data_IF_589773624952
#
_entry.id   IF_589773624952
#
_cell.length_a   1.000
_cell.length_b   1.000
_cell.length_c   1.000
_cell.angle_alpha   90.00
_cell.angle_beta   90.00
_cell.angle_gamma   90.00
#
_symmetry.space_group_name_H-M   'P 1'
#
loop_
_entity.id
_entity.type
_entity.pdbx_description
1 polymer ?
#
# COMPACT_ATOMS: atom_id res chain seq x y z
N UNK A 1 6.76 -3.79 13.33
CA UNK A 1 5.44 -3.91 12.89
C UNK A 1 5.23 -4.86 12.24
N UNK A 2 4.47 -5.98 12.54
CA UNK A 2 3.72 -6.45 11.43
C UNK A 2 2.99 -6.14 10.47
N UNK A 3 3.13 -6.49 9.06
CA UNK A 3 2.82 -6.26 7.79
C UNK A 3 1.38 -6.08 8.02
N UNK A 4 0.25 -5.78 7.32
CA UNK A 4 -1.07 -6.20 7.38
C UNK A 4 -1.70 -6.56 6.44
N UNK A 5 -0.30 -6.51 5.50
CA UNK A 5 -0.77 -7.59 4.23
C UNK A 5 -0.49 -8.76 4.01
N UNK A 6 -0.92 -9.72 2.42
CA UNK A 6 -0.81 -11.47 2.58
C UNK A 6 0.47 -10.93 1.89
N UNK A 7 1.06 -12.10 2.37
CA UNK A 7 2.39 -12.45 2.21
C UNK A 7 3.04 -12.89 0.97
N UNK A 8 3.86 -12.59 0.45
CA UNK A 8 4.29 -12.72 -1.33
C UNK A 8 3.49 -13.85 -2.17
N UNK A 9 2.92 -13.71 -2.70
CA UNK A 9 2.72 -14.99 -3.73
C UNK A 9 4.03 -16.05 -4.43
N UNK A 10 3.54 -17.00 -4.74
CA UNK A 10 4.28 -18.54 -4.84
C UNK A 10 4.77 -17.89 -6.61
N UNK A 11 5.37 -17.69 -7.16
CA UNK A 11 5.98 -18.08 -8.62
C UNK A 11 6.30 -17.25 -9.18
N UNK A 12 6.48 -15.49 -8.31
CA UNK A 12 6.30 -14.75 -8.96
C UNK A 12 8.11 -14.54 -9.49
N UNK A 13 8.57 -13.86 -10.85
CA UNK A 13 9.36 -13.75 -11.19
C UNK A 13 10.38 -12.42 -10.02
N UNK A 14 11.43 -12.29 -10.22
CA UNK A 14 11.85 -11.32 -9.69
C UNK A 14 12.11 -10.24 -9.59
N UNK A 15 12.02 -9.57 -11.04
CA UNK A 15 10.84 -8.82 -11.10
C UNK A 15 9.74 -8.01 -10.56
N UNK A 16 8.94 -9.20 -10.80
CA UNK A 16 7.62 -8.98 -9.67
C UNK A 16 7.58 -8.84 -8.55
N UNK A 17 7.79 -9.53 -7.62
CA UNK A 17 8.90 -9.50 -6.79
C UNK A 17 9.12 -8.58 -6.02
N UNK A 18 10.70 -7.87 -6.73
CA UNK A 18 10.33 -6.33 -6.67
C UNK A 18 9.54 -4.57 -6.74
N UNK A 19 8.82 -5.43 -7.83
CA UNK A 19 7.07 -4.69 -7.76
C UNK A 19 6.45 -4.61 -6.83
N UNK A 20 6.04 -5.71 -6.44
CA UNK A 20 5.44 -5.97 -5.25
C UNK A 20 5.69 -5.12 -3.85
N UNK A 21 7.14 -5.82 -3.60
CA UNK A 21 8.06 -5.39 -2.57
C UNK A 21 8.22 -3.43 -2.30
N UNK A 22 8.26 -3.09 -3.52
CA UNK A 22 7.75 -1.63 -3.65
C UNK A 22 6.78 -1.14 -3.14
N UNK A 23 5.67 -1.71 -3.65
CA UNK A 23 4.31 -1.14 -3.60
C UNK A 23 3.91 -1.59 -2.06
N UNK A 24 3.92 -2.71 -1.50
CA UNK A 24 4.04 -3.02 -0.43
C UNK A 24 4.27 -2.20 0.86
N UNK A 25 5.71 -1.87 0.36
CA UNK A 25 6.72 -0.13 1.80
C UNK A 25 5.74 0.43 1.28
N UNK A 26 5.84 1.03 0.39
CA UNK A 26 4.54 2.39 0.10
C UNK A 26 2.80 2.62 0.75
N UNK A 27 2.39 1.29 0.90
CA UNK A 27 1.21 1.06 1.36
C UNK A 27 1.56 0.86 2.86
N UNK A 28 2.31 0.10 3.43
CA UNK A 28 2.90 -0.02 5.02
C UNK A 28 3.18 1.19 5.65
N UNK A 29 4.06 2.52 4.56
CA UNK A 29 4.11 3.88 5.31
C UNK A 29 2.66 4.38 5.43
N UNK A 30 2.09 4.20 4.32
CA UNK A 30 0.64 5.16 4.38
C UNK A 30 -0.07 4.42 5.54
N UNK A 31 -0.28 3.52 6.21
CA UNK A 31 -0.83 2.92 6.92
C UNK A 31 -0.21 3.38 8.34
N UNK A 32 1.32 3.28 8.63
CA UNK A 32 2.19 3.75 9.82
C UNK A 32 1.66 5.49 10.08
N UNK A 33 2.28 5.99 8.95
CA UNK A 33 1.28 7.43 8.87
C UNK A 33 -0.21 7.76 9.63
N UNK A 34 -1.31 7.46 8.89
CA UNK A 34 -2.28 7.34 9.36
C UNK A 34 -2.42 6.81 10.93
N UNK A 35 -2.16 5.52 11.31
CA UNK A 35 -1.71 5.15 12.72
C UNK A 35 -0.87 6.07 13.73
N UNK A 36 -0.05 6.80 13.45
CA UNK A 36 0.51 8.03 14.52
C UNK A 36 -0.37 8.88 14.34
N UNK A 37 -0.87 9.67 13.09
CA UNK A 37 -2.18 10.65 12.89
C UNK A 37 -3.50 10.32 13.80
N UNK A 38 -2.98 9.16 14.29
CA UNK A 38 -4.70 8.63 15.38
C UNK A 38 -6.03 8.19 14.21
N UNK A 39 -5.69 8.38 13.33
CA UNK A 39 -6.87 8.01 12.44
C UNK A 39 -6.41 6.46 11.54
N UNK A 40 -6.27 5.13 12.04
CA UNK A 40 -5.95 3.87 11.66
C UNK A 40 -6.62 3.65 10.55
N UNK A 41 -6.27 3.15 9.61
CA UNK A 41 -6.93 2.61 7.96
C UNK A 41 -8.27 1.70 8.87
N UNK A 42 -9.61 1.67 8.39
CA UNK A 42 -10.72 0.45 8.35
C UNK A 42 -10.02 -0.88 7.84
N UNK A 43 -10.41 -1.95 7.52
CA UNK A 43 -10.34 -3.15 7.08
C UNK A 43 -10.68 -2.92 5.64
N UNK A 44 -11.51 -2.06 4.97
CA UNK A 44 -11.82 -1.75 3.71
C UNK A 44 -10.92 -1.41 3.08
N UNK A 45 -10.31 -0.02 4.13
CA UNK A 45 -9.06 0.89 2.94
C UNK A 45 -7.64 -0.19 3.16
N UNK A 46 -7.72 -1.39 3.71
CA UNK A 46 -6.81 -2.05 3.93
C UNK A 46 -6.92 -3.22 2.89
N UNK A 47 -7.84 -3.76 2.60
CA UNK A 47 -8.30 -4.37 1.37
C UNK A 47 -8.08 -3.68 0.24
N UNK A 48 -8.27 -2.38 -0.12
CA UNK A 48 -8.00 -1.73 -1.24
C UNK A 48 -6.09 -1.83 -1.26
N UNK A 49 -5.49 -1.10 -0.33
CA UNK A 49 -4.36 -1.16 -0.52
C UNK A 49 -4.13 -2.46 -0.75
N UNK A 50 -4.00 -3.44 -0.16
CA UNK A 50 -3.51 -5.03 -0.65
C UNK A 50 -4.02 -4.99 -2.28
N UNK A 51 -5.09 -4.82 -2.47
CA UNK A 51 -5.51 -5.04 -4.28
C UNK A 51 -4.06 -3.68 -5.15
N UNK A 52 -3.51 -3.13 -4.30
CA UNK A 52 -2.76 -2.00 -4.59
C UNK A 52 -1.47 -3.09 -4.70
N UNK A 53 -1.01 -3.84 -3.54
CA UNK A 53 0.08 -4.26 -2.84
C UNK A 53 0.00 -5.17 -4.28
N UNK A 54 -0.58 -5.96 -4.50
CA UNK A 54 -0.98 -6.97 -5.82
C UNK A 54 -0.56 -6.22 -6.83
N UNK A 55 -0.96 -5.65 -7.40
CA UNK A 55 -0.77 -4.88 -8.48
C UNK A 55 -2.07 -5.08 -9.54
N UNK A 56 -3.15 -4.88 -9.09
CA UNK A 56 -4.59 -5.50 -9.46
C UNK A 56 -5.18 -4.02 -9.82
N UNK A 57 -5.04 -3.06 -8.78
CA UNK A 57 -4.89 -1.43 -9.18
C UNK A 57 -3.44 -0.59 -9.24
N UNK A 58 -3.52 0.49 -9.72
CA UNK A 58 -2.95 1.60 -9.78
C UNK A 58 -2.98 2.49 -8.42
N UNK A 59 -2.56 3.11 -8.01
CA UNK A 59 -2.61 4.20 -6.57
C UNK A 59 -3.94 5.42 -7.23
N UNK A 60 -3.84 5.80 -9.00
CA UNK A 60 -5.13 6.30 -9.27
C UNK A 60 -6.42 5.71 -9.04
N UNK A 61 -6.14 4.33 -9.33
CA UNK A 61 -7.71 3.25 -9.00
C UNK A 61 -7.83 3.51 -8.17
N UNK A 62 -7.08 3.82 -7.01
CA UNK A 62 -7.62 3.67 -5.52
C UNK A 62 -8.99 4.06 -4.83
N UNK A 63 -10.01 3.13 -4.74
CA UNK A 63 -11.37 3.85 -4.74
C UNK A 63 -11.45 4.99 -3.48
N UNK A 64 -10.51 4.95 -2.66
CA UNK A 64 -10.29 5.67 -1.48
C UNK A 64 -9.63 6.23 -1.23
N UNK A 65 -9.27 7.13 -2.22
CA UNK A 65 -8.30 8.11 -1.97
C UNK A 65 -8.50 9.51 -1.10
N UNK A 66 -9.40 9.49 -1.26
CA UNK A 66 -10.07 11.17 -0.35
C UNK A 66 -10.85 10.55 1.33
N UNK A 67 -10.79 8.93 1.01
CA UNK A 67 -11.28 8.64 2.54
C UNK A 67 -9.71 8.11 3.70
N UNK A 68 -8.74 7.63 2.80
CA UNK A 68 -7.79 7.74 3.45
C UNK A 68 -6.60 8.96 3.56
N UNK A 69 -6.76 9.92 4.86
CA UNK A 69 -6.10 10.89 5.08
C UNK A 69 -4.46 10.46 4.40
N UNK A 70 -3.90 9.15 4.48
CA UNK A 70 -2.47 9.13 4.42
C UNK A 70 -2.04 8.69 3.25
N UNK A 71 -2.68 8.65 1.85
CA UNK A 71 -3.14 8.56 0.83
C UNK A 71 -1.49 8.90 0.18
N UNK A 72 -1.48 10.49 0.82
CA UNK A 72 -0.53 11.33 0.24
C UNK A 72 0.56 10.66 0.21
N UNK A 73 1.08 10.33 1.97
CA UNK A 73 2.25 9.88 2.19
C UNK A 73 2.56 8.69 1.66
N UNK A 74 1.41 8.02 0.90
CA UNK A 74 1.55 6.53 -0.23
C UNK A 74 2.06 7.43 -0.99
N UNK A 75 1.59 7.82 -1.87
CA UNK A 75 1.70 8.71 -3.08
C UNK A 75 3.14 9.01 -3.21
N UNK A 76 3.37 10.09 -2.15
CA UNK A 76 4.77 10.05 -1.83
C UNK A 76 5.63 9.52 -1.91
N UNK A 77 5.44 8.73 -1.17
CA UNK A 77 6.53 7.38 -0.61
C UNK A 77 6.81 6.88 -2.06
N UNK A 78 6.06 6.35 -3.21
CA UNK A 78 5.81 5.60 -4.46
C UNK A 78 7.27 6.69 -5.43
N UNK A 79 7.08 7.82 -5.20
CA UNK A 79 7.40 8.99 -6.14
C UNK A 79 8.72 9.48 -5.87
N UNK A 80 9.32 8.56 -4.25
CA UNK A 80 10.45 9.29 -4.18
C UNK A 80 11.32 7.61 -4.01
N UNK A 81 10.30 6.71 -4.91
CA UNK A 81 11.09 5.24 -4.74
C UNK A 81 11.22 4.90 -5.63
N UNK A 82 11.22 5.89 -6.35
CA UNK A 82 11.07 5.55 -8.95
C UNK A 82 13.07 6.33 -8.81
#
# INVERSE_FOLDING_TARGET
MKTPFNPLPEGLSEAEVSARLKRQRCAEWGVAVAALGGSPPSSEIIAELQRYVDGEITLAEFAFADDFPAYQAVVTRERLAA
#
